data_IF_614486346223
#
_entry.id   IF_614486346223
#
_cell.length_a   1.000
_cell.length_b   1.000
_cell.length_c   1.000
_cell.angle_alpha   90.00
_cell.angle_beta   90.00
_cell.angle_gamma   90.00
#
_symmetry.space_group_name_H-M   'P 1'
#
loop_
_entity.id
_entity.type
_entity.pdbx_description
1 polymer ?
#
# COMPACT_ATOMS: atom_id res chain seq x y z
N UNK A 1 -8.70 23.74 -13.60
CA UNK A 1 -9.48 22.79 -14.18
C UNK A 1 -9.01 22.92 -15.85
N UNK A 2 -8.26 23.84 -16.46
CA UNK A 2 -7.61 23.50 -17.66
C UNK A 2 -6.77 22.42 -18.13
N UNK A 3 -5.70 22.18 -16.98
CA UNK A 3 -5.12 21.75 -17.15
C UNK A 3 -5.49 20.00 -16.99
N UNK A 4 -6.90 19.52 -16.84
CA UNK A 4 -7.00 17.91 -16.85
C UNK A 4 -7.84 17.88 -18.06
N UNK A 5 -7.86 18.31 -18.98
CA UNK A 5 -7.95 17.82 -20.49
C UNK A 5 -6.44 18.14 -21.29
N UNK A 6 -5.79 17.37 -20.87
CA UNK A 6 -4.44 16.81 -22.17
C UNK A 6 -5.95 16.18 -23.64
N UNK A 7 -6.03 16.83 -24.08
CA UNK A 7 -7.21 16.24 -25.35
C UNK A 7 -6.14 15.72 -26.54
N UNK A 8 -5.41 16.20 -26.71
CA UNK A 8 -4.72 16.51 -28.16
C UNK A 8 -3.14 16.69 -28.27
N UNK A 9 -2.09 16.33 -27.01
CA UNK A 9 -1.06 17.03 -27.39
C UNK A 9 -0.07 15.63 -27.61
N UNK A 10 -0.14 14.63 -27.21
CA UNK A 10 0.35 13.44 -27.26
C UNK A 10 -0.63 12.14 -27.69
N UNK A 11 -1.04 12.05 -29.15
CA UNK A 11 -1.78 10.91 -29.61
C UNK A 11 -0.86 9.66 -29.71
N UNK A 12 0.69 9.60 -29.58
CA UNK A 12 1.12 8.63 -29.40
C UNK A 12 1.50 7.87 -27.91
N UNK A 13 1.58 8.59 -27.00
CA UNK A 13 1.41 8.45 -25.28
C UNK A 13 0.33 7.86 -25.20
N UNK A 14 -0.84 8.10 -25.70
CA UNK A 14 -1.81 8.00 -25.32
C UNK A 14 -2.65 6.19 -26.14
N UNK A 15 -2.08 6.04 -27.12
CA UNK A 15 -2.06 5.11 -28.06
C UNK A 15 -1.36 4.08 -27.12
N UNK A 16 -0.09 4.34 -26.94
CA UNK A 16 1.12 3.55 -26.39
C UNK A 16 0.61 3.14 -24.80
N UNK A 17 -0.01 3.88 -24.09
CA UNK A 17 -0.93 3.30 -22.61
C UNK A 17 -1.69 2.45 -23.08
N UNK A 18 -2.64 2.75 -23.69
CA UNK A 18 -3.73 2.31 -24.44
C UNK A 18 -3.57 0.75 -24.76
N UNK A 19 -2.54 0.48 -25.44
CA UNK A 19 -1.81 -0.32 -25.99
C UNK A 19 -1.50 -1.76 -24.87
N UNK A 20 -0.95 -0.84 -23.50
CA UNK A 20 -0.80 -1.74 -22.37
C UNK A 20 -1.89 -2.32 -21.70
N UNK A 21 -3.08 -1.71 -21.59
CA UNK A 21 -4.04 -1.79 -21.23
C UNK A 21 -4.89 -3.21 -21.88
N UNK A 22 -4.63 -3.17 -23.32
CA UNK A 22 -5.10 -3.78 -24.20
C UNK A 22 -4.69 -5.33 -24.16
N UNK A 23 -3.03 -5.38 -23.94
CA UNK A 23 -2.46 -6.50 -24.45
C UNK A 23 -1.25 -7.12 -22.96
N UNK A 24 -1.38 -5.95 -22.24
CA UNK A 24 -0.88 -6.93 -20.39
C UNK A 24 -2.25 -7.74 -19.86
N UNK A 25 -1.82 -8.65 -19.66
CA UNK A 25 -2.91 -9.29 -19.35
C UNK A 25 -3.18 -8.78 -17.40
N UNK A 26 -2.10 -8.46 -16.96
CA UNK A 26 -2.79 -8.24 -15.31
C UNK A 26 -2.74 -6.51 -15.87
N UNK A 27 -2.52 -5.83 -15.82
CA UNK A 27 -2.87 -4.39 -15.86
C UNK A 27 -3.82 -4.24 -16.25
N UNK A 28 -4.17 -4.67 -17.63
CA UNK A 28 -5.60 -4.49 -17.89
C UNK A 28 -6.68 -4.96 -17.51
N UNK A 29 -6.50 -6.08 -16.50
CA UNK A 29 -7.34 -6.74 -16.00
C UNK A 29 -7.99 -6.07 -14.46
N UNK A 30 -6.32 -5.12 -13.74
CA UNK A 30 -6.10 -4.39 -12.68
C UNK A 30 -7.28 -3.26 -13.39
N UNK A 31 -7.13 -2.47 -14.29
CA UNK A 31 -7.94 -1.53 -14.96
C UNK A 31 -8.96 -1.94 -14.64
N UNK A 32 -9.42 -3.08 -15.64
CA UNK A 32 -11.18 -3.24 -16.46
C UNK A 32 -11.42 -3.95 -14.67
N UNK A 33 -10.97 -4.50 -13.76
CA UNK A 33 -11.58 -5.22 -12.40
C UNK A 33 -12.03 -3.44 -11.86
N UNK A 34 -11.08 -2.32 -11.41
CA UNK A 34 -11.27 -1.42 -11.13
C UNK A 34 -12.33 -0.67 -11.87
N UNK A 35 -12.68 -0.12 -12.65
CA UNK A 35 -13.60 0.39 -13.51
C UNK A 35 -15.17 -0.39 -13.00
N UNK A 36 -15.07 -1.64 -13.17
CA UNK A 36 -15.96 -2.08 -12.73
C UNK A 36 -16.80 -2.14 -11.25
N UNK A 37 -15.92 -2.41 -10.65
CA UNK A 37 -16.27 -1.98 -9.48
C UNK A 37 -16.74 -0.76 -8.66
N UNK A 38 -15.78 0.33 -9.48
CA UNK A 38 -16.63 1.60 -9.76
C UNK A 38 -17.85 1.77 -10.09
N UNK A 39 -17.77 1.20 -10.96
CA UNK A 39 -19.39 1.23 -12.08
C UNK A 39 -21.08 0.71 -11.39
N UNK A 40 -20.27 -0.51 -10.63
CA UNK A 40 -21.45 -1.10 -10.07
C UNK A 40 -21.48 -0.46 -8.72
N UNK A 41 -20.78 0.15 -7.91
CA UNK A 41 -20.80 0.35 -6.26
C UNK A 41 -20.51 1.85 -6.33
N UNK A 42 -20.37 2.93 -7.31
CA UNK A 42 -19.86 4.27 -6.92
C UNK A 42 -20.84 4.56 -5.45
N UNK A 43 -19.71 5.41 -4.72
CA UNK A 43 -20.34 5.68 -3.24
C UNK A 43 -21.16 4.87 -2.37
N UNK A 44 -21.34 3.34 -2.62
CA UNK A 44 -21.81 2.24 -2.13
C UNK A 44 -20.61 1.81 -1.15
N UNK A 45 -19.60 1.67 -1.21
CA UNK A 45 -18.62 1.00 -0.72
C UNK A 45 -17.57 1.27 -0.06
N UNK A 46 -17.37 1.20 1.37
CA UNK A 46 -16.28 1.85 1.85
C UNK A 46 -14.60 1.57 1.28
N UNK A 47 -13.70 2.09 1.36
CA UNK A 47 -12.27 1.51 0.67
C UNK A 47 -12.25 0.28 1.14
N UNK A 48 -12.49 -0.08 2.48
CA UNK A 48 -12.14 -1.87 2.92
C UNK A 48 -13.05 -2.67 1.80
N UNK A 49 -14.33 -2.45 1.79
CA UNK A 49 -15.19 -3.22 1.08
C UNK A 49 -14.26 -3.48 -0.36
N UNK A 50 -14.32 -2.00 -0.83
CA UNK A 50 -14.25 -1.91 -2.54
C UNK A 50 -12.61 -2.99 -2.04
N UNK A 51 -11.88 -2.80 -1.26
CA UNK A 51 -10.46 -3.50 -1.54
C UNK A 51 -10.80 -5.43 -1.69
N UNK A 52 -11.40 -5.72 -0.56
CA UNK A 52 -12.15 -6.88 -0.34
C UNK A 52 -12.74 -7.49 -1.74
N UNK A 53 -13.58 -6.65 -2.77
CA UNK A 53 -14.04 -6.93 -3.58
C UNK A 53 -12.77 -7.23 -4.84
N UNK A 54 -12.55 -6.49 -4.53
CA UNK A 54 -11.07 -6.32 -5.70
C UNK A 54 -10.20 -7.39 -5.35
N UNK A 55 -9.87 -7.93 -4.31
CA UNK A 55 -8.88 -8.76 -4.01
C UNK A 55 -9.69 -10.36 -4.77
N UNK A 56 -11.06 -10.54 -4.64
CA UNK A 56 -11.87 -11.78 -4.91
C UNK A 56 -12.33 -11.25 -6.75
N UNK A 57 -12.41 -10.33 -7.21
CA UNK A 57 -12.57 -10.56 -8.59
C UNK A 57 -10.91 -10.73 -9.01
N UNK A 58 -9.98 -10.25 -8.67
CA UNK A 58 -8.47 -10.68 -9.39
C UNK A 58 -8.31 -12.05 -9.27
N UNK A 59 -8.41 -12.43 -8.06
CA UNK A 59 -8.22 -14.01 -7.69
C UNK A 59 -7.37 -14.09 -6.68
N UNK A 60 -6.85 -12.96 -6.28
CA UNK A 60 -5.21 -12.76 -4.94
C UNK A 60 -5.96 -14.15 -4.17
N UNK A 61 -4.63 -14.74 -3.70
CA UNK A 61 -4.75 -15.74 -2.91
C UNK A 61 -4.26 -15.61 -1.64
N UNK A 62 -3.35 -14.69 -1.30
CA UNK A 62 -2.52 -14.07 -0.39
C UNK A 62 -2.32 -12.94 -0.46
N UNK A 63 -2.97 -11.97 1.19
CA UNK A 63 -2.64 -11.05 0.99
C UNK A 63 -0.82 -10.35 2.09
N UNK A 64 -0.38 -9.53 1.44
CA UNK A 64 0.94 -9.28 2.32
C UNK A 64 0.35 -7.59 2.70
N UNK A 65 -0.24 -7.33 4.29
CA UNK A 65 0.07 -6.15 4.85
C UNK A 65 1.46 -5.55 5.15
N UNK A 66 1.60 -4.82 4.99
CA UNK A 66 3.02 -3.86 5.18
C UNK A 66 2.53 -2.38 6.16
N UNK A 67 2.54 -2.45 7.40
CA UNK A 67 1.90 -1.95 8.45
C UNK A 67 2.94 -1.02 9.25
N UNK A 68 2.46 0.34 9.70
CA UNK A 68 3.42 0.81 10.77
C UNK A 68 2.99 0.43 12.21
N UNK A 69 3.54 0.20 12.83
CA UNK A 69 3.49 0.22 14.25
C UNK A 69 2.71 0.87 15.16
N UNK A 70 2.31 1.79 15.12
CA UNK A 70 1.53 3.00 15.37
C UNK A 70 -0.26 2.40 14.62
N UNK A 71 -0.40 1.99 13.97
CA UNK A 71 -1.74 1.47 13.41
C UNK A 71 -2.03 -0.33 13.56
N UNK A 72 -1.50 -0.80 14.83
CA UNK A 72 -1.35 -2.30 14.64
C UNK A 72 -2.75 -2.17 15.38
N UNK A 73 -3.31 -1.57 15.62
CA UNK A 73 -4.92 -1.83 16.28
C UNK A 73 -5.60 -1.55 15.17
N UNK A 74 -5.62 -0.92 13.98
CA UNK A 74 -6.39 -0.75 12.55
C UNK A 74 -6.12 -1.84 11.66
N UNK A 75 -4.87 -2.08 11.69
CA UNK A 75 -4.03 -3.40 10.54
C UNK A 75 -4.96 -4.95 11.17
N UNK A 76 -4.94 -4.97 12.91
CA UNK A 76 -5.18 -6.08 13.57
C UNK A 76 -7.52 -5.99 13.04
N UNK A 77 -8.04 -4.98 13.41
CA UNK A 77 -9.24 -5.19 12.59
C UNK A 77 -9.14 -4.96 11.13
N UNK A 78 -8.46 -5.08 10.25
CA UNK A 78 -8.63 -5.17 9.04
C UNK A 78 -8.24 -6.78 8.61
N UNK A 79 -6.72 -7.31 9.13
CA UNK A 79 -6.85 -8.63 9.39
C UNK A 79 -7.82 -9.64 9.41
N UNK A 80 -8.50 -9.57 10.83
CA UNK A 80 -9.96 -10.00 11.45
C UNK A 80 -11.13 -10.17 9.90
N UNK A 81 -10.83 -9.20 9.13
CA UNK A 81 -12.03 -9.00 8.72
C UNK A 81 -11.32 -9.72 6.94
N UNK A 82 -10.21 -9.87 6.72
CA UNK A 82 -9.79 -10.49 5.54
C UNK A 82 -10.33 -12.24 5.92
N UNK A 83 -9.73 -12.53 7.27
CA UNK A 83 -10.26 -13.58 8.10
C UNK A 83 -11.55 -14.22 7.86
N UNK A 84 -12.30 -13.49 8.25
CA UNK A 84 -13.91 -13.59 8.16
C UNK A 84 -14.46 -14.10 6.96
N UNK A 85 -13.36 -12.97 5.64
CA UNK A 85 -13.80 -13.81 4.75
C UNK A 85 -13.15 -14.66 4.05
N UNK A 86 -12.33 -15.26 4.68
CA UNK A 86 -11.38 -16.68 3.96
C UNK A 86 -10.37 -16.02 3.21
N UNK A 87 -10.17 -15.08 3.46
CA UNK A 87 -8.74 -14.53 2.45
C UNK A 87 -7.84 -14.72 3.37
N UNK A 88 -6.66 -15.31 3.08
CA UNK A 88 -5.28 -15.32 3.47
C UNK A 88 -4.44 -14.77 3.99
N UNK A 89 -3.63 -14.22 4.62
CA UNK A 89 -3.02 -12.90 4.73
C UNK A 89 -1.88 -12.77 5.08
N UNK A 90 -0.82 -12.28 5.31
CA UNK A 90 0.89 -12.30 6.22
C UNK A 90 0.75 -10.82 6.73
N UNK A 91 1.27 -10.56 7.81
CA UNK A 91 1.45 -9.30 8.34
C UNK A 91 2.98 -9.06 8.67
N UNK A 92 3.96 -8.05 8.01
CA UNK A 92 5.08 -7.54 8.60
C UNK A 92 4.73 -5.94 9.09
N UNK A 93 5.14 -5.80 10.45
CA UNK A 93 5.51 -4.52 11.11
C UNK A 93 6.36 -3.69 10.85
N UNK A 94 6.42 -2.25 10.51
CA UNK A 94 7.57 -0.93 10.06
C UNK A 94 8.46 -1.54 11.06
N UNK A 95 8.81 -2.24 11.71
CA UNK A 95 10.52 -2.21 13.04
C UNK A 95 10.87 -3.57 12.49
N UNK A 96 10.69 -4.19 11.47
CA UNK A 96 10.99 -5.85 11.02
C UNK A 96 12.50 -5.78 11.24
N UNK A 97 13.19 -6.79 11.81
CA UNK A 97 14.57 -6.66 11.48
C UNK A 97 15.10 -5.69 12.93
N UNK A 98 14.86 -4.78 13.52
CA UNK A 98 14.72 -3.87 14.62
C UNK A 98 16.21 -3.58 14.72
N UNK A 99 16.90 -3.17 13.59
CA UNK A 99 18.44 -2.58 13.66
C UNK A 99 17.90 -0.59 14.05
N UNK A 100 18.97 -0.30 14.45
CA UNK A 100 19.02 0.95 14.97
C UNK A 100 18.92 2.09 13.71
N UNK A 101 18.43 3.13 13.82
CA UNK A 101 17.96 4.41 13.34
C UNK A 101 19.99 4.65 12.83
N UNK A 102 20.65 4.58 13.97
CA UNK A 102 22.21 4.51 13.57
C UNK A 102 22.72 4.09 11.90
N UNK A 103 22.62 2.78 12.28
CA UNK A 103 22.94 2.11 10.82
C UNK A 103 22.84 2.40 9.50
N UNK A 104 21.65 3.62 9.39
CA UNK A 104 21.58 4.11 8.09
C UNK A 104 21.91 6.09 8.67
N UNK A 105 22.81 6.11 9.27
CA UNK A 105 23.29 7.39 9.48
C UNK A 105 22.47 8.71 10.25
N UNK A 106 20.92 8.31 10.99
CA UNK A 106 20.44 9.06 11.75
C UNK A 106 21.18 8.94 12.26
N UNK A 107 21.65 10.57 13.12
CA UNK A 107 22.53 11.02 14.58
C UNK A 107 21.37 11.08 15.85
N UNK A 108 21.66 10.43 16.45
CA UNK A 108 21.36 10.57 17.99
C UNK A 108 20.11 11.61 18.23
N UNK A 109 20.82 12.92 18.25
CA UNK A 109 19.98 14.08 18.46
C UNK A 109 18.93 14.25 17.89
N UNK A 110 18.67 13.31 16.73
CA UNK A 110 17.57 13.03 15.51
C UNK A 110 16.59 11.58 15.89
N UNK A 111 16.55 11.14 16.78
CA UNK A 111 16.11 9.79 17.26
C UNK A 111 14.62 10.64 18.06
N UNK A 112 13.78 9.87 18.23
CA UNK A 112 12.21 10.06 18.43
C UNK A 112 12.76 10.01 20.83
N UNK A 113 13.75 9.07 20.53
CA UNK A 113 13.76 8.86 22.41
C UNK A 113 15.07 10.01 22.67
N UNK A 114 15.37 11.51 21.73
CA UNK A 114 16.11 12.02 22.16
C UNK A 114 17.50 11.71 22.08
N UNK A 115 17.84 10.66 21.41
CA UNK A 115 19.15 10.12 21.62
C UNK A 115 20.01 9.19 22.65
N UNK A 116 18.45 8.45 23.57
CA UNK A 116 18.93 7.23 24.96
C UNK A 116 18.78 6.36 23.89
N UNK A 117 19.89 5.46 23.94
CA UNK A 117 20.14 4.37 23.48
C UNK A 117 19.34 3.71 22.77
N UNK A 118 19.00 2.37 22.02
CA UNK A 118 18.74 2.00 20.78
C UNK A 118 17.34 2.51 20.39
N UNK A 119 17.13 2.98 18.93
CA UNK A 119 16.10 3.37 18.71
C UNK A 119 15.95 2.70 17.42
N UNK A 120 15.07 1.45 17.27
CA UNK A 120 14.62 0.85 15.78
C UNK A 120 14.44 1.69 14.77
N UNK A 121 15.00 1.64 13.58
CA UNK A 121 14.49 1.77 12.37
C UNK A 121 13.30 1.47 11.77
N UNK A 122 12.44 2.37 10.92
CA UNK A 122 11.44 1.25 9.88
C UNK A 122 12.07 1.07 8.69
N UNK A 123 12.09 -0.15 8.43
CA UNK A 123 12.61 -1.03 7.48
C UNK A 123 11.79 -1.36 6.25
N UNK A 124 11.16 -0.52 5.21
CA UNK A 124 10.35 -0.80 4.23
C UNK A 124 10.40 -1.84 3.11
N UNK A 125 11.90 -2.12 2.78
CA UNK A 125 12.72 -2.68 2.06
C UNK A 125 11.89 -4.22 2.22
N UNK A 126 12.85 -4.47 4.00
CA UNK A 126 12.50 -5.73 4.39
C UNK A 126 11.14 -5.82 4.49
N UNK A 127 10.09 -5.27 5.21
CA UNK A 127 8.43 -5.62 4.75
C UNK A 127 7.87 -5.84 3.17
N UNK A 128 8.75 -5.17 2.14
CA UNK A 128 8.42 -5.58 1.09
C UNK A 128 9.04 -7.15 0.55
N UNK A 129 10.08 -7.29 0.68
CA UNK A 129 11.02 -8.48 1.00
C UNK A 129 10.49 -9.89 1.99
N UNK A 130 10.10 -9.67 2.82
CA UNK A 130 9.53 -10.61 3.83
C UNK A 130 7.97 -11.31 3.27
N UNK A 131 7.17 -10.06 2.93
CA UNK A 131 5.99 -10.61 1.84
C UNK A 131 6.17 -11.03 0.93
N UNK A 132 7.08 -10.57 0.16
CA UNK A 132 7.66 -11.76 -1.11
C UNK A 132 8.21 -13.72 -1.02
N UNK A 133 8.98 -13.12 0.27
CA UNK A 133 8.97 -14.27 0.53
C UNK A 133 8.01 -15.73 1.28
N UNK A 134 7.00 -14.80 1.74
CA UNK A 134 5.86 -15.39 2.42
C UNK A 134 4.95 -15.69 1.13
N UNK A 135 5.33 -15.61 -0.31
CA UNK A 135 4.06 -15.90 -1.55
C UNK A 135 3.26 -15.06 -1.49
N UNK A 136 3.29 -13.32 -0.86
CA UNK A 136 2.11 -12.91 -0.99
C UNK A 136 1.93 -12.34 -2.48
N UNK A 137 1.13 -12.69 -2.99
CA UNK A 137 0.29 -12.40 -4.70
C UNK A 137 0.11 -10.69 -4.56
N UNK A 138 -0.60 -10.15 -3.59
CA UNK A 138 -1.19 -8.74 -3.37
C UNK A 138 -0.41 -8.05 -2.60
N UNK A 139 -0.22 -6.64 -2.08
CA UNK A 139 0.12 -6.24 -0.92
C UNK A 139 -0.72 -4.79 -0.66
N UNK A 140 -1.12 -4.46 1.07
CA UNK A 140 -1.53 -3.37 1.39
C UNK A 140 -0.50 -2.57 2.40
N UNK A 141 -0.52 -1.64 2.08
CA UNK A 141 0.32 -0.70 2.93
C UNK A 141 -1.16 -0.32 4.14
N UNK A 142 -0.68 -0.30 5.27
CA UNK A 142 -1.43 0.67 5.94
C UNK A 142 -0.66 1.23 7.21
N UNK A 143 -0.82 2.71 6.55
CA UNK A 143 -0.04 4.21 7.07
C UNK A 143 1.54 4.02 7.47
N UNK A 144 1.93 3.57 6.19
CA UNK A 144 3.68 4.05 6.73
C UNK A 144 3.55 5.38 6.44
N UNK A 145 4.95 5.59 6.64
CA UNK A 145 5.38 7.00 6.65
C UNK A 145 5.56 7.58 5.55
N UNK A 146 5.64 8.87 5.00
CA UNK A 146 6.07 9.18 3.61
C UNK A 146 7.53 9.21 3.78
N UNK A 147 8.18 8.60 2.73
CA UNK A 147 9.67 8.00 2.16
C UNK A 147 9.15 6.68 2.76
N UNK A 148 8.92 5.79 3.65
CA UNK A 148 9.11 4.55 4.06
C UNK A 148 8.18 3.93 2.85
N UNK A 149 6.39 4.49 2.81
CA UNK A 149 5.45 3.70 1.72
C UNK A 149 6.52 4.15 0.09
N UNK A 150 7.18 5.25 -0.24
CA UNK A 150 7.96 5.54 -1.47
C UNK A 150 8.51 4.04 -1.83
N UNK A 151 9.67 4.14 0.00
CA UNK A 151 10.78 2.47 -0.23
C UNK A 151 9.66 1.38 -0.38
N UNK A 152 8.77 1.28 0.12
CA UNK A 152 7.92 -0.47 -0.26
C UNK A 152 7.30 -0.31 -1.24
N UNK A 153 6.99 0.26 -1.93
CA UNK A 153 6.38 0.13 -3.06
C UNK A 153 7.11 0.32 -4.25
N UNK A 154 8.30 0.80 -3.93
CA UNK A 154 9.76 0.47 -5.08
C UNK A 154 9.92 -0.73 -5.14
N UNK A 155 9.86 -1.54 -4.08
CA UNK A 155 10.53 -2.90 -3.52
C UNK A 155 9.49 -3.85 -3.68
N UNK A 156 8.32 -3.75 -3.59
CA UNK A 156 7.08 -4.11 -4.00
C UNK A 156 7.34 -5.12 -5.18
N UNK A 157 7.27 -6.85 -5.47
CA UNK A 157 7.46 -7.16 -6.42
C UNK A 157 5.88 -7.86 -7.05
N UNK A 158 5.02 -7.31 -6.21
CA UNK A 158 3.68 -7.46 -6.47
C UNK A 158 2.54 -6.34 -6.40
N UNK A 159 1.87 -6.51 -7.28
CA UNK A 159 0.34 -4.97 -7.27
C UNK A 159 0.38 -4.61 -5.38
N UNK A 160 0.35 -3.45 -5.51
CA UNK A 160 0.37 -2.67 -4.41
C UNK A 160 -0.91 -1.84 -4.43
N UNK A 161 -1.55 -1.68 -3.15
CA UNK A 161 -2.02 -0.38 -3.00
C UNK A 161 -2.35 0.26 -1.28
N UNK A 162 -2.79 1.25 -1.22
CA UNK A 162 -2.83 2.04 -0.14
C UNK A 162 -4.42 1.97 1.00
N UNK A 163 -4.41 1.49 1.79
CA UNK A 163 -5.62 1.36 2.89
C UNK A 163 -6.13 2.84 3.28
N UNK A 164 -4.64 2.96 4.23
CA UNK A 164 -4.54 4.36 5.00
C UNK A 164 -3.19 5.02 4.71
N UNK A 165 -3.63 6.39 4.32
CA UNK A 165 -1.95 7.42 4.33
C UNK A 165 -1.58 7.79 5.64
N UNK A 166 -0.30 8.06 6.14
CA UNK A 166 -0.22 8.39 7.73
C UNK A 166 -0.06 9.83 7.36
N UNK A 167 -0.48 10.29 8.05
CA UNK A 167 -0.85 11.95 8.92
C UNK A 167 -1.24 11.66 10.51
N UNK A 168 0.02 11.94 10.90
CA UNK A 168 0.28 11.94 12.56
C UNK A 168 -0.57 13.37 13.47
N UNK A 169 -0.59 14.53 12.32
CA UNK A 169 -1.00 15.58 12.89
C UNK A 169 -2.80 15.36 12.95
N UNK A 170 -3.31 14.75 11.49
CA UNK A 170 -4.64 15.00 11.41
C UNK A 170 -5.08 13.62 11.57
N UNK A 171 -4.64 12.35 12.04
CA UNK A 171 -5.00 11.73 12.56
C UNK A 171 -5.76 10.53 11.73
N UNK A 172 -4.46 10.48 10.60
CA UNK A 172 -4.58 9.79 9.14
C UNK A 172 -5.79 9.79 8.18
N UNK A 173 -6.03 11.20 8.08
CA UNK A 173 -6.99 11.86 7.35
C UNK A 173 -6.76 13.38 6.53
N UNK A 174 -5.63 13.41 5.92
CA UNK A 174 -5.22 14.38 4.96
C UNK A 174 -5.88 15.37 4.11
N UNK A 175 -6.80 14.81 4.17
CA UNK A 175 -8.26 15.95 3.32
C UNK A 175 -8.54 17.16 4.63
N UNK A 176 -8.42 16.75 5.99
CA UNK A 176 -8.57 17.70 6.99
C UNK A 176 -7.73 18.96 6.79
N UNK A 177 -6.16 18.99 6.09
CA UNK A 177 -5.62 19.83 6.07
C UNK A 177 -6.43 21.55 5.69
#
# INVERSE_FOLDING_TARGET
QRQMCIRDRDKALLEETLEIYRNDPEQGLIARTSACIEGEFYGRLTRVEETIEFIKRMGYKKIGIASCVGLMRETSIFARILKAKGIEYFTVGCKVGAQDKTEIGVPNEKKLNGGCGHESMCNPIMQAKTLAAHGCDFNIVIGLCVGHDTLFLRHSKVPTTVMIVKDRALQHNPVAA
#
